data_IF_054248013325
#
_entry.id   IF_054248013325
#
_cell.length_a   1.000
_cell.length_b   1.000
_cell.length_c   1.000
_cell.angle_alpha   90.00
_cell.angle_beta   90.00
_cell.angle_gamma   90.00
#
_symmetry.space_group_name_H-M   'P 1'
#
loop_
_entity.id
_entity.type
_entity.pdbx_description
1 polymer ?
#
# COMPACT_ATOMS: atom_id res chain seq x y z
N UNK A 1 29.17 12.71 11.38
CA UNK A 1 27.79 11.51 10.53
C UNK A 1 27.40 10.72 11.44
N UNK A 2 25.90 10.94 11.73
CA UNK A 2 25.10 9.80 12.52
C UNK A 2 24.64 8.81 11.40
N UNK A 3 25.12 7.39 12.53
CA UNK A 3 24.62 5.90 11.91
C UNK A 3 23.58 5.59 12.85
N UNK A 4 22.60 4.81 12.40
CA UNK A 4 21.37 4.47 12.98
C UNK A 4 21.26 3.27 12.14
N UNK A 5 21.42 1.60 12.29
CA UNK A 5 21.06 0.72 11.94
C UNK A 5 20.07 -0.28 13.12
N UNK A 6 19.07 -0.61 11.41
CA UNK A 6 17.66 -0.96 11.95
C UNK A 6 17.85 -2.50 11.33
N UNK A 7 17.51 -3.90 12.33
CA UNK A 7 16.97 -5.01 11.77
C UNK A 7 15.62 -5.43 11.25
N UNK A 8 15.59 -5.87 10.00
CA UNK A 8 14.99 -6.16 9.24
C UNK A 8 14.29 -7.20 8.79
N UNK A 9 12.87 -7.99 9.41
CA UNK A 9 12.46 -8.87 8.80
C UNK A 9 11.77 -8.84 7.78
N UNK A 10 11.76 -10.16 6.73
CA UNK A 10 10.59 -9.68 5.31
C UNK A 10 9.98 -10.70 5.86
N UNK A 11 8.53 -10.45 6.18
CA UNK A 11 7.26 -11.29 6.29
C UNK A 11 6.09 -11.87 4.94
N UNK A 12 6.82 -10.86 3.89
CA UNK A 12 5.65 -11.55 2.68
C UNK A 12 6.81 -11.91 1.28
N UNK A 13 6.97 -12.08 0.65
CA UNK A 13 7.97 -12.02 -0.54
C UNK A 13 7.64 -11.05 -1.21
N UNK A 14 8.54 -10.35 -1.15
CA UNK A 14 8.82 -8.90 -1.55
C UNK A 14 9.57 -8.70 -3.10
N UNK A 15 9.26 -8.24 -4.15
CA UNK A 15 9.33 -8.34 -5.49
C UNK A 15 9.65 -6.55 -5.70
N UNK A 16 10.80 -6.54 -5.12
CA UNK A 16 11.06 -5.35 -5.53
C UNK A 16 12.81 -5.38 -6.76
N UNK A 17 12.89 -4.54 -7.57
CA UNK A 17 13.36 -4.70 -8.66
C UNK A 17 12.66 -3.80 -10.29
N UNK A 18 13.44 -3.48 -11.29
CA UNK A 18 13.03 -3.03 -12.03
C UNK A 18 12.81 -4.04 -13.29
N UNK A 19 11.72 -3.64 -14.10
CA UNK A 19 11.47 -4.68 -15.11
C UNK A 19 12.40 -5.30 -16.18
N UNK A 20 11.94 -6.65 -16.37
CA UNK A 20 12.72 -7.63 -17.13
C UNK A 20 13.99 -8.63 -16.14
N UNK A 21 13.34 -8.98 -14.60
CA UNK A 21 14.19 -9.95 -13.70
C UNK A 21 15.40 -9.54 -13.20
N UNK A 22 15.62 -7.96 -13.13
CA UNK A 22 16.62 -7.80 -12.19
C UNK A 22 16.31 -7.45 -10.76
N UNK A 23 15.78 -8.28 -10.58
CA UNK A 23 14.97 -7.94 -8.55
C UNK A 23 16.33 -8.94 -8.17
N UNK A 24 17.32 -8.85 -8.39
CA UNK A 24 18.35 -9.25 -7.24
C UNK A 24 18.86 -8.61 -5.86
N UNK A 25 18.27 -7.94 -5.40
CA UNK A 25 18.46 -7.00 -4.41
C UNK A 25 17.14 -6.12 -4.31
N UNK A 26 17.65 -5.76 -2.68
CA UNK A 26 16.99 -4.60 -2.20
C UNK A 26 17.17 -3.42 -2.52
N UNK A 27 16.31 -2.44 -3.19
CA UNK A 27 16.66 -0.97 -3.51
C UNK A 27 16.59 -0.03 -2.74
N UNK A 28 17.21 0.85 -2.17
CA UNK A 28 17.29 2.26 -1.55
C UNK A 28 16.26 2.71 -1.74
N UNK A 29 15.99 2.94 -3.04
CA UNK A 29 15.61 4.23 -3.87
C UNK A 29 14.12 3.60 -3.80
N UNK A 30 13.96 2.25 -4.02
CA UNK A 30 12.21 2.17 -3.62
C UNK A 30 11.64 2.22 -2.03
N UNK A 31 12.42 2.07 -0.99
CA UNK A 31 12.58 2.62 0.56
C UNK A 31 12.44 3.60 0.23
N UNK A 32 12.90 4.83 -0.33
CA UNK A 32 12.88 5.70 0.24
C UNK A 32 11.51 6.48 -0.86
N UNK A 33 11.38 5.76 -1.74
CA UNK A 33 10.27 6.11 -2.53
C UNK A 33 8.69 5.63 -1.17
N UNK A 34 8.82 5.03 -0.49
CA UNK A 34 8.30 4.69 0.31
C UNK A 34 7.65 4.97 1.31
N UNK A 35 9.25 5.82 1.93
CA UNK A 35 9.16 6.34 3.04
C UNK A 35 8.86 8.16 2.96
N UNK A 36 9.01 8.59 1.49
CA UNK A 36 8.37 9.63 1.20
C UNK A 36 6.91 9.85 0.83
N UNK A 37 6.81 8.41 0.70
CA UNK A 37 4.88 8.37 0.42
C UNK A 37 4.07 8.90 1.79
N UNK A 38 5.07 7.81 2.71
CA UNK A 38 4.15 7.55 4.57
C UNK A 38 4.47 9.18 5.07
N UNK A 39 5.93 9.74 4.79
CA UNK A 39 5.71 11.08 4.87
C UNK A 39 5.05 12.35 4.28
N UNK A 40 4.44 12.09 3.16
CA UNK A 40 3.73 12.78 2.85
C UNK A 40 2.18 12.54 3.55
N UNK A 41 1.89 11.50 3.84
CA UNK A 41 0.49 11.26 4.48
C UNK A 41 0.57 11.76 5.60
N UNK A 42 1.46 11.86 6.54
CA UNK A 42 1.79 12.83 8.11
C UNK A 42 1.85 14.21 8.03
N UNK A 43 2.68 14.98 6.88
CA UNK A 43 2.38 16.11 6.41
C UNK A 43 1.01 16.40 5.79
N UNK A 44 0.86 15.76 5.35
CA UNK A 44 -0.88 15.91 4.58
C UNK A 44 -1.72 16.26 5.65
N UNK A 45 -1.80 15.68 6.90
CA UNK A 45 -2.88 15.67 7.99
C UNK A 45 -2.23 16.82 8.79
N UNK A 46 -1.28 17.61 8.53
CA UNK A 46 -0.63 19.12 9.53
C UNK A 46 -1.36 20.11 8.44
N UNK A 47 -0.32 19.84 7.52
CA UNK A 47 -0.66 21.04 5.90
C UNK A 47 -1.31 21.10 5.00
N UNK A 48 -2.57 20.48 5.32
CA UNK A 48 -3.66 20.37 4.84
C UNK A 48 -3.60 19.79 3.11
N UNK A 49 -4.18 20.79 1.92
CA UNK A 49 -4.03 20.66 0.67
C UNK A 49 -2.67 21.65 0.14
N UNK A 50 -2.18 22.24 0.93
CA UNK A 50 -0.67 22.82 0.82
C UNK A 50 0.43 21.95 -0.17
N UNK A 51 0.06 21.46 -1.44
CA UNK A 51 1.26 20.22 -1.89
C UNK A 51 2.56 21.28 -1.75
N UNK A 52 2.53 22.23 -2.36
CA UNK A 52 3.48 22.92 -2.08
C UNK A 52 4.74 23.36 -0.82
N UNK A 53 4.24 23.04 0.00
CA UNK A 53 4.35 23.50 1.18
C UNK A 53 5.13 22.29 1.86
N UNK A 54 4.44 20.95 1.43
CA UNK A 54 4.29 19.49 1.85
C UNK A 54 5.71 19.20 1.14
N UNK A 55 5.25 19.53 -0.14
CA UNK A 55 6.72 19.53 -1.12
C UNK A 55 7.95 19.91 -0.39
N UNK A 56 8.19 21.27 -0.37
CA UNK A 56 8.97 21.75 0.92
C UNK A 56 10.09 21.21 1.69
N UNK A 57 9.11 20.84 2.48
CA UNK A 57 9.17 19.43 3.82
C UNK A 57 9.90 18.48 3.43
N UNK A 58 8.99 18.04 2.29
CA UNK A 58 10.11 16.62 1.78
C UNK A 58 11.32 16.79 1.20
N UNK A 59 11.36 17.78 0.69
CA UNK A 59 12.43 18.17 -0.40
C UNK A 59 13.59 18.59 0.78
N UNK A 60 13.47 19.21 1.52
CA UNK A 60 14.49 19.51 2.76
C UNK A 60 15.06 17.97 3.39
N UNK A 61 13.71 17.42 3.90
CA UNK A 61 14.24 16.04 4.57
C UNK A 61 15.11 14.93 3.44
N UNK A 62 14.48 14.49 2.29
CA UNK A 62 14.64 13.25 1.05
C UNK A 62 15.64 13.93 0.06
N UNK A 63 15.57 15.32 -0.02
CA UNK A 63 16.05 15.92 -1.56
C UNK A 63 15.46 15.95 -2.47
N UNK A 64 15.45 16.50 -3.64
CA UNK A 64 15.55 17.29 -4.82
C UNK A 64 15.45 16.30 -5.99
N UNK A 65 15.33 16.95 -7.23
CA UNK A 65 15.84 16.16 -8.31
C UNK A 65 17.28 17.76 -8.25
N UNK A 66 17.10 19.07 -7.82
CA UNK A 66 18.05 20.10 -7.45
C UNK A 66 18.77 19.99 -6.29
N UNK A 67 18.40 18.85 -4.70
CA UNK A 67 18.87 19.23 -4.12
C UNK A 67 19.18 17.73 -3.26
N UNK A 68 20.41 17.55 -3.09
CA UNK A 68 21.08 16.11 -2.35
C UNK A 68 20.50 15.50 -1.01
N UNK A 69 19.75 14.39 -0.94
CA UNK A 69 19.34 13.77 -0.04
C UNK A 69 20.68 13.43 1.07
N UNK A 70 20.11 14.24 2.43
CA UNK A 70 20.68 14.68 3.48
C UNK A 70 21.07 13.18 4.09
N UNK A 71 20.67 12.07 3.76
CA UNK A 71 21.22 10.99 4.19
C UNK A 71 21.09 9.97 3.36
N UNK A 72 22.24 9.01 3.67
CA UNK A 72 22.32 7.81 2.77
C UNK A 72 21.64 6.63 3.59
N UNK A 73 21.34 5.60 2.36
CA UNK A 73 20.26 4.35 2.66
C UNK A 73 21.87 3.16 2.28
N UNK A 74 22.04 2.34 3.53
CA UNK A 74 22.91 0.76 3.26
C UNK A 74 22.67 -0.15 3.78
N UNK A 75 22.43 -0.88 2.26
CA UNK A 75 21.81 -2.49 3.07
C UNK A 75 22.75 -3.24 3.23
N UNK A 76 22.98 -3.88 4.42
CA UNK A 76 24.08 -4.98 4.90
C UNK A 76 23.41 -6.07 5.33
N UNK A 77 23.86 -7.36 5.38
CA UNK A 77 23.93 -8.70 6.07
C UNK A 77 22.99 -9.01 5.32
N UNK A 78 22.99 -9.49 3.89
CA UNK A 78 22.03 -9.82 3.50
C UNK A 78 22.28 -11.23 3.12
N UNK A 79 22.87 -12.24 3.89
CA UNK A 79 23.61 -13.39 3.90
C UNK A 79 22.17 -14.13 4.12
N UNK A 80 20.88 -13.68 5.11
CA UNK A 80 20.21 -14.29 5.35
C UNK A 80 18.67 -14.39 4.05
N UNK A 81 18.85 -13.86 3.66
CA UNK A 81 17.96 -13.47 2.16
C UNK A 81 17.93 -14.49 1.55
N UNK A 82 16.59 -15.22 1.75
CA UNK A 82 16.38 -16.65 0.96
C UNK A 82 15.84 -16.15 -0.48
N UNK A 83 16.61 -15.79 -1.87
CA UNK A 83 16.29 -15.20 -3.08
C UNK A 83 15.48 -16.83 -3.99
N UNK A 84 14.00 -16.63 -4.14
CA UNK A 84 13.53 -17.38 -4.94
C UNK A 84 13.40 -17.52 -6.48
N UNK A 85 13.71 -18.41 -7.18
CA UNK A 85 13.43 -18.11 -8.54
C UNK A 85 11.88 -18.15 -9.07
N UNK A 86 11.69 -17.85 -10.10
CA UNK A 86 10.33 -17.91 -10.35
C UNK A 86 9.23 -18.71 -9.59
N UNK A 87 9.09 -17.93 -8.45
CA UNK A 87 8.17 -18.08 -7.56
C UNK A 87 6.96 -18.35 -7.77
N UNK A 88 5.90 -19.31 -7.53
CA UNK A 88 4.65 -20.20 -7.67
C UNK A 88 3.91 -19.86 -6.29
N UNK A 89 3.13 -18.79 -6.04
CA UNK A 89 2.14 -19.16 -5.58
C UNK A 89 0.99 -20.18 -5.82
N UNK A 90 1.12 -21.09 -4.24
CA UNK A 90 -0.01 -22.26 -4.65
C UNK A 90 -1.71 -22.19 -4.09
N UNK A 91 -1.67 -21.35 -3.43
CA UNK A 91 -2.98 -20.91 -3.14
C UNK A 91 -3.70 -19.94 -4.19
N UNK A 92 -5.16 -20.51 -4.26
CA UNK A 92 -5.95 -19.55 -5.07
C UNK A 92 -6.17 -17.89 -4.67
N UNK A 93 -6.61 -18.19 -3.51
CA UNK A 93 -6.67 -16.51 -2.85
C UNK A 93 -5.14 -15.40 -2.92
N UNK A 94 -4.16 -16.25 -2.97
CA UNK A 94 -3.06 -15.68 -3.24
C UNK A 94 -2.60 -15.66 -4.43
N UNK A 95 -2.67 -16.37 -5.43
CA UNK A 95 -2.71 -16.30 -6.76
C UNK A 95 -3.40 -14.91 -7.80
N UNK A 96 -4.58 -15.32 -6.65
CA UNK A 96 -5.33 -13.35 -6.81
C UNK A 96 -4.68 -12.49 -6.88
N UNK A 97 -4.46 -12.31 -5.31
CA UNK A 97 -3.65 -10.73 -4.84
C UNK A 97 -2.68 -10.88 -5.91
N UNK A 98 -1.82 -11.39 -6.12
CA UNK A 98 -0.35 -11.64 -6.57
C UNK A 98 -0.35 -12.25 -8.38
N UNK A 99 -1.66 -11.92 -8.67
CA UNK A 99 -1.97 -12.10 -10.29
C UNK A 99 -0.68 -12.20 -11.29
N UNK A 100 0.16 -10.65 -10.99
CA UNK A 100 1.04 -10.26 -11.88
C UNK A 100 2.52 -11.65 -11.92
N UNK A 101 2.69 -12.04 -10.33
CA UNK A 101 3.60 -12.93 -10.19
C UNK A 101 3.59 -14.00 -11.07
N UNK A 102 2.39 -14.68 -10.95
CA UNK A 102 2.14 -15.78 -12.06
C UNK A 102 2.40 -16.13 -13.47
N UNK A 103 1.41 -14.49 -13.56
CA UNK A 103 1.25 -14.13 -15.44
C UNK A 103 2.67 -13.82 -15.73
N UNK A 104 3.53 -13.00 -15.31
CA UNK A 104 4.52 -12.41 -15.71
C UNK A 104 6.08 -12.74 -15.28
N UNK A 105 5.94 -13.88 -15.52
CA UNK A 105 7.51 -14.72 -14.63
C UNK A 105 8.45 -14.33 -15.13
N UNK A 106 8.79 -13.55 -16.22
CA UNK A 106 9.91 -13.00 -16.67
C UNK A 106 10.40 -11.75 -16.45
N UNK A 107 9.22 -10.78 -15.79
CA UNK A 107 9.43 -9.68 -15.02
C UNK A 107 9.74 -10.16 -13.77
N UNK A 108 9.33 -11.16 -13.45
CA UNK A 108 9.59 -11.30 -11.94
C UNK A 108 10.30 -12.33 -11.29
N UNK A 109 11.29 -12.41 -11.90
CA UNK A 109 12.46 -13.59 -12.15
C UNK A 109 12.72 -14.21 -10.53
N UNK A 110 13.32 -12.99 -9.84
CA UNK A 110 14.10 -13.12 -8.57
C UNK A 110 12.89 -12.36 -7.55
N UNK A 111 12.59 -13.20 -6.71
CA UNK A 111 11.65 -12.53 -5.11
C UNK A 111 12.53 -13.17 -4.04
N UNK A 112 12.89 -11.93 -3.19
CA UNK A 112 13.06 -12.01 -1.57
C UNK A 112 11.97 -12.47 -1.22
N UNK A 113 12.03 -14.01 -0.66
CA UNK A 113 10.81 -14.78 0.15
C UNK A 113 10.72 -14.42 1.31
N UNK A 114 11.57 -14.30 2.06
CA UNK A 114 12.01 -14.31 3.42
C UNK A 114 13.60 -14.49 4.20
N UNK A 115 14.12 -13.76 5.02
CA UNK A 115 15.50 -13.90 5.72
C UNK A 115 15.15 -12.08 5.96
N UNK A 116 16.74 -11.91 7.24
CA UNK A 116 16.69 -10.54 7.80
C UNK A 116 18.14 -10.13 7.18
N UNK A 117 17.78 -8.96 7.48
CA UNK A 117 18.62 -7.89 6.64
C UNK A 117 18.96 -6.59 7.39
N UNK A 118 19.88 -5.82 7.20
CA UNK A 118 20.51 -4.82 7.97
C UNK A 118 19.88 -3.76 6.96
N UNK A 119 19.70 -2.02 7.93
CA UNK A 119 19.13 -0.92 6.87
C UNK A 119 20.45 0.49 8.21
N UNK A 120 20.87 0.81 7.33
CA UNK A 120 22.05 2.01 7.62
C UNK A 120 21.62 3.13 7.58
N UNK A 121 21.37 3.77 8.23
CA UNK A 121 20.65 5.06 8.25
C UNK A 121 22.06 6.30 8.14
N UNK A 122 22.59 6.76 7.29
CA UNK A 122 23.46 7.83 6.83
C UNK A 122 23.02 8.79 7.05
N UNK A 123 23.11 9.97 8.35
CA UNK A 123 22.50 11.36 8.78
C UNK A 123 24.10 12.22 8.26
N UNK A 124 23.65 13.29 7.65
CA UNK A 124 24.35 14.24 7.92
C UNK A 124 24.41 14.96 8.96
N UNK A 125 25.30 15.86 9.00
CA UNK A 125 25.49 16.51 10.70
C UNK A 125 24.39 17.20 10.59
N UNK A 126 24.12 18.21 9.48
CA UNK A 126 23.04 19.21 9.14
C UNK A 126 21.46 19.12 9.31
N UNK A 127 21.32 17.48 9.52
CA UNK A 127 19.97 17.75 10.16
C UNK A 127 20.09 17.34 11.55
N UNK A 128 18.65 18.33 12.08
CA UNK A 128 18.30 18.30 13.68
C UNK A 128 17.88 16.75 14.17
N UNK A 129 17.79 16.58 15.34
CA UNK A 129 17.25 15.45 15.86
C UNK A 129 15.52 15.23 15.33
N UNK A 130 15.01 16.47 14.96
CA UNK A 130 13.46 16.23 15.04
C UNK A 130 13.35 15.94 13.59
N UNK A 131 14.25 16.32 12.43
CA UNK A 131 14.26 16.26 11.15
C UNK A 131 14.93 14.43 10.91
N UNK A 132 15.59 14.02 11.87
CA UNK A 132 16.19 12.49 11.49
C UNK A 132 14.95 11.80 12.44
N UNK A 133 13.92 11.98 13.53
CA UNK A 133 13.02 11.33 13.53
C UNK A 133 11.92 10.95 12.82
N UNK A 134 11.67 12.55 11.86
CA UNK A 134 10.42 12.34 10.83
C UNK A 134 11.22 11.47 9.79
N UNK A 135 12.15 11.11 9.57
CA UNK A 135 12.79 10.46 8.91
C UNK A 135 13.13 8.86 9.12
N UNK A 136 13.12 8.53 10.15
CA UNK A 136 13.13 7.26 10.46
C UNK A 136 11.57 6.69 11.10
N UNK A 137 10.76 7.67 11.59
CA UNK A 137 9.01 7.32 12.00
C UNK A 137 8.91 7.21 10.30
N UNK A 138 9.21 7.88 9.50
CA UNK A 138 8.65 7.73 7.86
C UNK A 138 8.82 6.59 7.11
N UNK A 139 9.78 6.07 7.64
CA UNK A 139 10.63 4.40 7.43
C UNK A 139 9.72 3.54 8.31
N UNK A 140 9.27 3.51 9.52
CA UNK A 140 8.38 3.19 10.33
C UNK A 140 6.83 2.68 9.68
N UNK A 141 6.78 3.82 9.89
CA UNK A 141 4.94 3.59 9.12
C UNK A 141 5.14 2.97 7.56
N UNK A 142 6.25 3.04 6.57
CA UNK A 142 6.67 2.36 5.69
C UNK A 142 6.28 0.78 5.96
N UNK A 143 7.18 0.28 7.11
CA UNK A 143 6.86 -0.95 7.25
C UNK A 143 5.33 -1.62 7.99
N UNK A 144 5.21 -1.08 8.83
CA UNK A 144 3.93 -0.78 9.96
C UNK A 144 2.72 -1.49 9.04
N UNK A 145 2.09 -0.03 7.95
CA UNK A 145 1.01 0.23 7.65
C UNK A 145 1.08 0.22 6.48
N UNK A 146 2.21 -0.41 5.43
CA UNK A 146 2.81 -0.43 4.17
C UNK A 146 3.50 -1.74 3.83
N UNK A 147 4.12 -1.82 2.59
CA UNK A 147 5.24 -2.36 1.95
C UNK A 147 5.88 -2.64 0.92
N UNK A 148 6.76 -3.11 0.10
CA UNK A 148 8.16 -2.78 -0.28
C UNK A 148 7.77 -3.42 -1.67
N UNK A 149 7.97 -3.00 -2.96
CA UNK A 149 8.31 -3.76 -4.64
C UNK A 149 6.44 -3.87 -4.96
N UNK A 150 6.11 -4.71 -5.72
CA UNK A 150 5.46 -5.10 -6.69
C UNK A 150 4.21 -5.83 -5.60
N UNK A 151 2.83 -5.03 -5.85
CA UNK A 151 1.86 -5.51 -4.72
C UNK A 151 1.26 -5.79 -3.45
N UNK A 152 2.89 -4.41 -3.16
CA UNK A 152 2.47 -3.88 -1.37
C UNK A 152 1.36 -3.71 -1.14
N UNK A 153 0.73 -2.54 -2.02
CA UNK A 153 -0.82 -2.82 -1.15
C UNK A 153 -1.64 -4.20 -1.08
N UNK A 154 -1.42 -5.40 -0.96
CA UNK A 154 -2.23 -6.32 -1.28
C UNK A 154 -1.76 -7.33 -0.52
N UNK A 155 -0.68 -7.16 0.44
CA UNK A 155 0.40 -7.84 1.57
C UNK A 155 1.39 -8.45 1.07
N UNK A 156 1.64 -8.20 -0.30
CA UNK A 156 3.26 -8.91 -0.67
C UNK A 156 4.44 -7.40 0.20
N UNK A 157 5.58 -7.77 -0.11
CA UNK A 157 6.47 -7.17 0.74
C UNK A 157 6.18 -6.41 1.94
N UNK A 158 5.52 -7.10 2.74
CA UNK A 158 5.84 -6.31 4.11
C UNK A 158 6.49 -7.12 4.40
N UNK A 159 7.36 -5.89 5.72
CA UNK A 159 8.78 -5.91 6.34
C UNK A 159 8.33 -5.69 7.95
N UNK A 160 8.94 -6.11 8.88
CA UNK A 160 9.09 -6.07 9.79
C UNK A 160 10.59 -5.75 10.65
N UNK A 161 10.28 -4.69 11.55
CA UNK A 161 11.55 -4.09 11.97
C UNK A 161 11.86 -4.83 13.28
N UNK A 162 12.80 -5.89 13.71
CA UNK A 162 12.93 -6.64 14.42
C UNK A 162 13.91 -5.94 15.85
N UNK A 163 14.85 -5.29 15.77
CA UNK A 163 15.38 -4.09 16.53
C UNK A 163 16.26 -2.84 16.26
N UNK A 164 16.97 -2.83 16.95
CA UNK A 164 18.06 -1.19 16.50
C UNK A 164 19.25 -1.86 17.37
N UNK A 165 20.37 -1.40 16.68
CA UNK A 165 21.62 -1.79 17.38
C UNK A 165 22.12 -0.43 18.20
N UNK A 166 21.07 0.47 17.84
CA UNK A 166 21.55 1.70 18.80
C UNK A 166 20.60 2.55 19.98
N UNK A 167 20.66 2.13 21.15
CA UNK A 167 19.69 3.24 21.59
C UNK A 167 19.71 4.76 20.94
N UNK A 168 18.54 5.58 20.59
CA UNK A 168 18.00 6.06 20.33
C UNK A 168 17.51 7.47 20.96
N UNK A 169 18.31 8.12 21.71
CA UNK A 169 17.44 8.90 22.46
C UNK A 169 16.42 9.27 21.95
N UNK A 170 16.28 9.72 20.82
CA UNK A 170 15.02 9.85 19.63
C UNK A 170 14.14 8.95 19.49
N UNK A 171 14.50 7.99 19.44
CA UNK A 171 13.06 7.05 19.49
C UNK A 171 13.92 5.60 19.81
N UNK A 172 12.92 5.80 21.04
CA UNK A 172 12.78 4.13 21.49
C UNK A 172 12.14 2.93 20.74
N UNK A 173 12.73 2.14 19.84
CA UNK A 173 11.97 1.28 18.51
C UNK A 173 11.88 0.13 19.25
N UNK A 174 12.07 -0.28 20.81
CA UNK A 174 11.81 -0.74 21.91
C UNK A 174 10.33 -0.70 22.64
N UNK A 175 10.25 0.92 22.27
CA UNK A 175 8.52 1.18 23.42
C UNK A 175 7.41 0.62 21.88
N UNK A 176 8.12 0.60 20.33
CA UNK A 176 6.85 0.20 19.29
C UNK A 176 7.06 -1.34 19.16
N UNK A 177 7.76 -1.90 19.75
CA UNK A 177 7.54 -3.66 20.01
C UNK A 177 6.20 -3.77 20.75
N UNK A 178 5.61 -2.61 21.79
CA UNK A 178 4.40 -3.28 22.36
C UNK A 178 3.80 -4.48 21.55
N UNK A 179 3.17 -4.98 22.76
CA UNK A 179 2.32 -6.10 22.25
C UNK A 179 1.06 -6.01 21.47
N UNK A 180 0.70 -4.74 22.01
CA UNK A 180 -0.51 -4.32 20.73
C UNK A 180 0.05 -3.26 19.74
N UNK A 181 0.48 -3.90 18.63
CA UNK A 181 0.82 -3.02 17.23
C UNK A 181 0.04 -2.03 17.25
N UNK A 182 -1.32 -2.17 17.14
CA UNK A 182 -2.07 -0.63 17.46
C UNK A 182 -1.54 0.99 17.95
N UNK A 183 -1.25 0.55 19.33
CA UNK A 183 -0.99 1.56 20.20
C UNK A 183 0.39 1.90 19.29
N UNK A 184 0.70 1.11 19.07
CA UNK A 184 2.65 1.58 19.05
C UNK A 184 2.43 2.30 17.64
N UNK A 185 1.27 2.05 16.38
CA UNK A 185 1.41 2.69 15.16
C UNK A 185 0.42 4.38 15.77
N UNK A 186 -0.73 4.22 16.72
CA UNK A 186 -1.16 5.66 17.05
C UNK A 186 -0.02 6.25 17.75
N UNK A 187 0.63 6.18 18.69
CA UNK A 187 1.43 6.92 18.86
C UNK A 187 2.91 7.41 18.30
N UNK A 188 2.93 6.32 17.61
CA UNK A 188 3.85 6.82 15.99
C UNK A 188 3.57 8.31 15.33
N UNK A 189 1.94 8.26 15.04
CA UNK A 189 1.64 9.12 13.94
C UNK A 189 1.20 10.31 15.03
N UNK A 190 1.28 9.88 16.07
CA UNK A 190 0.89 11.45 16.80
C UNK A 190 2.18 12.60 17.03
N UNK A 191 3.46 11.63 17.30
CA UNK A 191 4.68 11.63 17.44
C UNK A 191 4.99 12.58 15.83
N UNK A 192 4.54 12.30 14.73
CA UNK A 192 5.35 12.67 13.54
C UNK A 192 4.49 13.58 13.35
N UNK A 193 3.29 13.62 14.05
CA UNK A 193 2.31 14.64 13.46
C UNK A 193 2.90 16.73 14.26
N UNK A 194 3.18 15.60 15.67
CA UNK A 194 3.79 16.96 16.95
C UNK A 194 5.32 17.66 16.05
N UNK A 195 5.39 17.00 15.25
CA UNK A 195 7.33 17.18 15.23
C UNK A 195 7.01 18.18 13.70
N UNK A 196 5.94 18.27 13.04
CA UNK A 196 5.93 19.13 12.28
C UNK A 196 4.94 20.51 12.64
N UNK A 197 5.81 21.54 12.79
CA UNK A 197 5.30 22.68 13.98
C UNK A 197 4.68 23.82 13.15
N UNK A 198 3.71 23.65 12.85
CA UNK A 198 3.13 24.03 11.59
C UNK A 198 1.32 24.00 12.41
N UNK A 199 0.54 25.02 12.49
CA UNK A 199 -0.91 25.00 12.54
C UNK A 199 -1.69 23.88 11.46
N UNK A 200 -2.89 23.19 12.17
CA UNK A 200 -3.47 22.23 11.50
C UNK A 200 -4.01 22.93 10.75
N UNK A 201 -3.92 22.92 8.93
CA UNK A 201 -4.96 23.50 8.14
C UNK A 201 -6.26 22.26 7.89
N UNK A 202 -7.58 22.72 8.06
CA UNK A 202 -8.28 21.58 7.89
C UNK A 202 -8.79 21.28 6.33
N UNK A 203 -9.05 20.65 5.50
CA UNK A 203 -9.66 20.22 4.43
C UNK A 203 -10.77 19.08 4.22
N UNK A 204 -11.97 19.37 3.40
CA UNK A 204 -12.97 18.73 3.67
C UNK A 204 -12.36 16.86 3.04
N UNK A 205 -11.87 17.44 1.59
CA UNK A 205 -11.58 16.05 1.02
C UNK A 205 -10.03 16.22 0.99
N UNK A 206 -8.85 15.96 1.54
CA UNK A 206 -7.71 15.75 0.77
C UNK A 206 -7.40 15.63 -0.18
N UNK A 207 -6.59 15.85 -0.92
CA UNK A 207 -6.09 15.82 -2.66
C UNK A 207 -4.79 13.92 -2.55
N UNK A 208 -4.65 14.06 -1.23
CA UNK A 208 -3.51 12.93 -0.80
C UNK A 208 -3.97 12.29 0.10
N UNK A 209 -3.44 10.88 0.60
CA UNK A 209 -3.72 10.01 1.65
C UNK A 209 -3.57 10.28 2.89
N UNK A 210 -3.66 10.95 3.65
CA UNK A 210 -3.26 11.42 4.77
C UNK A 210 -4.07 11.10 6.04
N UNK A 211 -3.14 11.41 7.24
CA UNK A 211 -4.03 11.38 8.65
C UNK A 211 -4.50 12.22 9.36
N UNK A 212 -5.09 12.63 8.53
CA UNK A 212 -6.60 13.55 8.69
C UNK A 212 -7.62 12.83 10.15
N UNK A 213 -7.72 13.77 11.33
CA UNK A 213 -8.82 12.98 11.21
C UNK A 213 -10.06 12.38 11.30
N UNK A 214 -10.98 11.56 11.34
CA UNK A 214 -11.90 11.29 10.17
C UNK A 214 -12.00 10.67 8.86
N UNK A 215 -10.50 10.69 8.16
CA UNK A 215 -9.91 10.80 6.42
C UNK A 215 -9.79 9.49 6.60
N UNK A 216 -9.23 8.49 7.61
CA UNK A 216 -8.77 7.27 7.71
C UNK A 216 -9.16 6.39 8.44
N UNK A 217 -8.64 5.12 8.13
CA UNK A 217 -9.50 3.74 8.81
C UNK A 217 -8.21 3.17 8.99
N UNK A 218 -7.93 2.46 10.29
CA UNK A 218 -6.84 1.70 10.12
C UNK A 218 -7.44 0.31 11.20
N UNK A 219 -7.26 -0.61 10.86
CA UNK A 219 -7.84 -2.15 11.39
C UNK A 219 -7.14 -3.36 11.73
N UNK A 220 -7.10 -3.85 12.61
CA UNK A 220 -6.04 -4.83 12.39
C UNK A 220 -6.44 -6.43 12.62
N UNK A 221 -6.88 -7.08 12.12
CA UNK A 221 -7.23 -8.67 12.21
C UNK A 221 -6.29 -9.62 12.21
N UNK A 222 -6.66 -10.25 13.41
CA UNK A 222 -5.42 -11.55 13.93
C UNK A 222 -6.05 -12.61 13.69
N UNK A 223 -4.79 -13.68 13.32
CA UNK A 223 -4.87 -14.92 12.82
C UNK A 223 -4.34 -15.57 12.66
N UNK A 224 -4.33 -16.73 13.52
CA UNK A 224 -3.53 -18.08 13.89
C UNK A 224 -3.26 -18.83 12.04
N UNK A 225 -1.85 -18.67 11.40
CA UNK A 225 -1.87 -19.24 9.74
C UNK A 225 -0.59 -20.09 10.26
N UNK A 226 -0.14 -21.05 9.55
CA UNK A 226 1.20 -21.81 9.43
C UNK A 226 1.84 -21.12 8.30
N UNK A 227 1.83 -19.96 7.46
CA UNK A 227 2.47 -19.27 7.10
C UNK A 227 1.72 -18.14 6.21
N UNK A 228 2.40 -16.64 5.62
CA UNK A 228 2.16 -16.21 5.00
C UNK A 228 1.04 -16.52 4.23
N UNK A 229 0.96 -17.15 3.37
CA UNK A 229 0.66 -17.09 1.70
C UNK A 229 -0.79 -18.16 2.39
N UNK A 230 -1.04 -18.59 3.82
CA UNK A 230 -2.47 -19.08 4.30
C UNK A 230 -3.25 -17.59 4.46
N UNK A 231 -2.38 -16.78 4.89
CA UNK A 231 -3.10 -15.65 5.90
C UNK A 231 -3.77 -14.78 3.91
N UNK A 232 -2.53 -14.54 2.86
CA UNK A 232 -2.74 -14.40 1.64
C UNK A 232 -4.02 -15.20 1.08
N UNK A 233 -4.24 -16.45 1.15
CA UNK A 233 -5.19 -17.23 0.54
C UNK A 233 -6.23 -16.79 0.87
N UNK A 234 -6.63 -16.79 1.99
CA UNK A 234 -8.08 -16.02 3.28
C UNK A 234 -7.97 -14.76 2.43
N UNK A 235 -7.32 -13.70 2.62
CA UNK A 235 -7.78 -12.60 2.23
C UNK A 235 -8.22 -12.68 0.97
N UNK A 236 -7.44 -13.42 -0.12
CA UNK A 236 -7.74 -13.05 -1.03
C UNK A 236 -9.27 -13.72 -1.70
N UNK A 237 -9.43 -14.75 -1.05
CA UNK A 237 -10.83 -15.05 -1.15
C UNK A 237 -12.27 -14.49 -0.48
N UNK A 238 -11.93 -13.76 0.52
CA UNK A 238 -12.87 -12.78 0.62
C UNK A 238 -12.60 -11.70 -0.07
N UNK A 239 -11.83 -10.98 -0.47
CA UNK A 239 -11.54 -10.22 -1.04
C UNK A 239 -12.01 -9.99 -2.45
N UNK A 240 -11.89 -10.96 -3.08
CA UNK A 240 -12.61 -11.91 -4.37
C UNK A 240 -14.19 -12.10 -4.27
N UNK A 241 -14.50 -12.36 -3.29
CA UNK A 241 -16.08 -13.12 -2.64
C UNK A 241 -16.42 -11.44 -2.75
N UNK A 242 -16.03 -10.62 -1.82
CA UNK A 242 -16.48 -8.91 -1.66
C UNK A 242 -16.70 -8.05 -3.48
N UNK A 243 -15.39 -8.61 -3.95
CA UNK A 243 -15.81 -7.50 -5.84
C UNK A 243 -16.53 -8.38 -6.42
N UNK A 244 -17.69 -10.03 -6.37
CA UNK A 244 -18.07 -10.30 -6.57
C UNK A 244 -19.59 -9.57 -6.51
N UNK A 245 -20.02 -9.58 -5.34
CA UNK A 245 -21.03 -8.81 -5.05
C UNK A 245 -20.88 -7.82 -3.64
N UNK A 246 -20.31 -6.87 -3.62
CA UNK A 246 -20.63 -5.90 -2.56
C UNK A 246 -21.37 -5.75 -1.72
N UNK A 247 -22.60 -5.77 -2.30
CA UNK A 247 -23.90 -6.13 -1.29
C UNK A 247 -24.44 -6.65 -0.37
N UNK A 248 -23.94 -8.17 -1.12
CA UNK A 248 -23.82 -9.50 0.17
C UNK A 248 -22.41 -10.39 -0.33
N UNK A 249 -21.61 -9.97 0.54
CA UNK A 249 -20.17 -10.32 -0.26
C UNK A 249 -20.02 -11.90 0.78
N UNK A 250 -19.52 -12.62 -0.01
CA UNK A 250 -19.08 -13.85 0.66
C UNK A 250 -17.66 -14.45 0.14
N UNK A 251 -17.34 -15.70 0.67
CA UNK A 251 -16.00 -15.83 0.65
C UNK A 251 -15.81 -16.66 -0.82
N UNK A 252 -14.92 -16.47 -1.89
CA UNK A 252 -15.38 -17.31 -2.86
C UNK A 252 -13.91 -17.55 -3.71
N UNK A 253 -14.21 -18.90 -3.95
CA UNK A 253 -12.34 -19.03 -5.32
C UNK A 253 -12.44 -18.71 -6.11
N UNK A 254 -11.35 -17.63 -6.32
CA UNK A 254 -11.02 -16.97 -7.49
C UNK A 254 -10.95 -17.71 -8.68
N UNK A 255 -10.79 -18.97 -8.49
CA UNK A 255 -10.78 -19.96 -9.97
C UNK A 255 -12.25 -20.15 -10.38
N UNK A 256 -13.16 -19.59 -9.61
CA UNK A 256 -14.80 -20.26 -10.00
C UNK A 256 -14.75 -19.16 -11.23
N UNK A 257 -14.24 -17.91 -11.74
CA UNK A 257 -14.19 -16.93 -12.54
C UNK A 257 -15.47 -16.21 -12.89
N UNK A 258 -16.49 -16.17 -11.33
CA UNK A 258 -17.73 -16.14 -11.16
C UNK A 258 -17.45 -14.34 -11.48
N UNK A 259 -18.75 -13.94 -12.78
CA UNK A 259 -18.67 -12.84 -13.10
C UNK A 259 -19.02 -11.60 -11.71
N UNK A 260 -18.38 -10.39 -11.75
CA UNK A 260 -18.72 -9.35 -10.57
C UNK A 260 -19.92 -8.82 -11.65
N UNK A 261 -20.66 -8.03 -10.16
CA UNK A 261 -21.55 -7.18 -10.55
C UNK A 261 -21.19 -6.20 -11.39
N UNK A 262 -20.16 -5.16 -11.24
CA UNK A 262 -19.88 -4.80 -12.42
C UNK A 262 -19.21 -4.82 -13.19
N UNK A 263 -18.90 -5.93 -13.99
CA UNK A 263 -19.40 -6.90 -15.07
C UNK A 263 -20.24 -6.50 -15.38
N UNK A 264 -21.52 -7.16 -15.39
CA UNK A 264 -22.53 -7.45 -15.25
C UNK A 264 -23.41 -5.99 -15.86
N UNK A 265 -22.95 -5.13 -15.27
CA UNK A 265 -23.22 -3.57 -15.42
C UNK A 265 -22.82 -2.94 -16.45
N UNK A 266 -21.55 -3.23 -16.66
CA UNK A 266 -20.57 -2.91 -18.39
C UNK A 266 -21.33 -3.46 -19.28
N UNK A 267 -22.08 -4.80 -19.14
CA UNK A 267 -22.15 -5.12 -20.02
C UNK A 267 -23.55 -5.11 -20.21
N UNK A 268 -24.53 -4.85 -19.37
CA UNK A 268 -26.04 -4.10 -19.66
C UNK A 268 -25.71 -2.73 -20.40
N UNK A 269 -25.31 -1.87 -19.45
CA UNK A 269 -24.89 -0.41 -20.09
C UNK A 269 -24.35 -0.29 -21.65
N UNK A 270 -23.48 -1.56 -22.11
CA UNK A 270 -23.12 -1.17 -23.62
C UNK A 270 -24.54 -2.11 -24.34
N UNK A 271 -25.06 -2.85 -24.02
CA UNK A 271 -26.30 -3.27 -24.70
C UNK A 271 -27.59 -2.03 -25.01
N UNK A 272 -27.53 -1.38 -23.74
CA UNK A 272 -28.81 0.07 -23.96
C UNK A 272 -27.98 0.94 -24.06
N UNK A 273 -26.72 1.24 -24.46
CA UNK A 273 -25.63 2.20 -25.37
C UNK A 273 -25.98 3.72 -24.04
N UNK A 274 -26.07 3.00 -23.16
CA UNK A 274 -25.79 4.38 -21.92
C UNK A 274 -24.51 5.02 -22.35
N UNK A 275 -24.63 6.36 -21.83
CA UNK A 275 -23.08 7.41 -21.43
C UNK A 275 -22.85 6.93 -20.32
N UNK A 276 -23.19 6.64 -19.27
CA UNK A 276 -22.65 6.52 -17.79
C UNK A 276 -22.75 5.31 -16.95
N UNK A 277 -22.22 5.11 -16.03
CA UNK A 277 -22.19 3.80 -15.08
C UNK A 277 -21.85 4.26 -13.95
N UNK A 278 -22.40 3.82 -12.34
CA UNK A 278 -21.57 3.73 -11.43
C UNK A 278 -20.94 2.54 -11.44
N UNK A 279 -19.53 2.20 -10.81
CA UNK A 279 -18.79 1.12 -10.64
C UNK A 279 -17.97 1.01 -9.44
N UNK A 280 -17.94 -0.40 -8.55
CA UNK A 280 -17.23 -0.36 -7.10
C UNK A 280 -15.80 -0.56 -6.95
N UNK A 281 -15.53 -1.80 -8.15
CA UNK A 281 -14.16 -1.99 -8.04
C UNK A 281 -13.08 -1.21 -8.55
N UNK A 282 -13.35 0.03 -9.56
CA UNK A 282 -12.36 1.01 -9.18
C UNK A 282 -11.98 1.53 -7.69
N UNK A 283 -12.74 1.66 -7.03
CA UNK A 283 -12.50 2.07 -5.35
C UNK A 283 -11.02 1.31 -5.11
N UNK A 284 -10.79 0.20 -5.46
CA UNK A 284 -9.65 -0.29 -5.34
C UNK A 284 -8.47 -0.61 -6.64
N UNK A 285 -8.62 0.52 -7.20
CA UNK A 285 -7.49 0.95 -8.08
C UNK A 285 -7.84 0.18 -9.60
N UNK A 286 -6.59 1.02 -10.45
CA UNK A 286 -7.24 1.23 -12.35
C UNK A 286 -5.77 0.68 -12.83
N UNK A 287 -5.27 0.42 -13.79
CA UNK A 287 -6.41 -0.07 -14.64
C UNK A 287 -7.24 -1.48 -14.02
N UNK A 288 -8.85 -1.87 -14.36
CA UNK A 288 -9.42 -3.25 -14.38
C UNK A 288 -9.39 -3.99 -15.87
N UNK A 289 -8.89 -5.01 -15.77
CA UNK A 289 -9.01 -5.67 -16.93
C UNK A 289 -10.17 -7.10 -16.68
N UNK A 290 -11.58 -7.11 -17.12
CA UNK A 290 -12.60 -8.03 -17.33
C UNK A 290 -12.10 -9.37 -18.40
N UNK A 291 -12.70 -10.11 -17.97
CA UNK A 291 -12.75 -11.44 -18.62
C UNK A 291 -12.41 -11.13 -20.34
N UNK A 292 -11.82 -12.19 -21.38
CA UNK A 292 -12.05 -11.96 -22.81
C UNK A 292 -11.29 -10.81 -22.77
N UNK A 293 -10.65 -9.98 -22.06
CA UNK A 293 -9.93 -8.72 -22.42
C UNK A 293 -10.94 -7.85 -23.65
N UNK A 294 -11.99 -8.09 -23.51
CA UNK A 294 -13.02 -7.06 -24.24
C UNK A 294 -13.31 -5.91 -23.69
N UNK A 295 -13.48 -5.98 -22.49
CA UNK A 295 -13.92 -4.50 -21.47
C UNK A 295 -12.86 -4.53 -20.70
N UNK A 296 -12.35 -3.15 -20.41
CA UNK A 296 -11.49 -2.25 -19.34
C UNK A 296 -12.20 -1.16 -18.79
N UNK A 297 -11.95 -0.96 -17.80
CA UNK A 297 -11.50 0.66 -16.81
C UNK A 297 -10.56 0.91 -16.57
N UNK A 298 -10.18 1.99 -16.96
CA UNK A 298 -9.43 2.71 -17.23
C UNK A 298 -9.71 4.30 -16.81
N UNK A 299 -8.44 5.12 -16.38
CA UNK A 299 -8.47 6.35 -16.16
C UNK A 299 -7.55 7.14 -17.63
N UNK A 300 -7.80 8.38 -17.73
CA UNK A 300 -7.40 8.76 -19.12
C UNK A 300 -7.10 10.30 -18.81
N UNK A 301 -5.99 11.05 -19.33
CA UNK A 301 -5.93 12.12 -19.30
C UNK A 301 -5.38 12.25 -20.87
N UNK A 302 -5.80 12.78 -21.68
CA UNK A 302 -5.74 13.77 -22.97
C UNK A 302 -5.35 12.27 -23.80
N UNK A 303 -5.95 11.15 -23.70
CA UNK A 303 -6.15 9.65 -24.15
C UNK A 303 -4.74 9.32 -23.98
N UNK A 304 -4.57 9.45 -22.73
CA UNK A 304 -3.53 8.15 -22.03
C UNK A 304 -3.77 8.05 -20.81
N UNK A 305 -3.48 6.94 -21.08
CA UNK A 305 -4.14 5.66 -20.24
C UNK A 305 -3.13 5.48 -18.79
N UNK A 306 -3.75 6.05 -18.13
CA UNK A 306 -2.79 6.36 -16.30
C UNK A 306 -3.24 5.06 -15.67
N UNK A 307 -2.60 5.22 -14.45
CA UNK A 307 -2.28 4.03 -13.60
C UNK A 307 -3.12 4.96 -12.31
N UNK A 308 -4.48 4.31 -11.60
CA UNK A 308 -4.61 4.30 -9.92
C UNK A 308 -4.41 3.41 -8.64
N UNK A 309 -3.75 3.45 -8.05
CA UNK A 309 -3.66 2.39 -7.02
C UNK A 309 -4.64 2.57 -6.16
N UNK A 310 -4.74 1.19 -5.27
CA UNK A 310 -5.87 1.39 -4.08
C UNK A 310 -5.68 2.62 -2.69
N UNK A 311 -6.40 3.45 -2.58
CA UNK A 311 -6.27 3.92 -1.23
C UNK A 311 -6.82 2.66 0.01
N UNK A 312 -6.55 1.68 -0.34
CA UNK A 312 -6.64 0.34 0.83
C UNK A 312 -5.07 0.10 0.74
N UNK A 313 -4.50 -0.01 1.94
CA UNK A 313 -3.18 -0.71 1.76
C UNK A 313 -3.52 -2.34 2.78
N UNK A 314 -2.74 -2.62 2.47
CA UNK A 314 -2.77 -4.72 3.79
C UNK A 314 -1.38 -4.72 3.90
N UNK A 315 -0.88 -4.68 5.52
CA UNK A 315 0.12 -5.34 5.81
C UNK A 315 0.29 -6.28 6.56
N UNK A 316 0.94 -7.33 6.48
CA UNK A 316 1.02 -8.79 7.17
C UNK A 316 2.14 -8.02 7.63
N UNK A 317 1.85 -8.69 9.31
CA UNK A 317 3.26 -8.93 10.25
C UNK A 317 2.81 -10.13 11.12
N UNK A 318 3.94 -10.44 11.85
CA UNK A 318 4.44 -11.69 12.16
C UNK A 318 4.66 -11.86 14.00
N UNK A 319 3.82 -12.27 14.37
CA UNK A 319 4.30 -11.90 16.27
C UNK A 319 4.20 -13.62 16.30
N UNK A 320 4.90 -14.27 16.93
CA UNK A 320 5.27 -15.92 17.34
C UNK A 320 4.14 -16.71 15.75
N UNK A 321 3.35 -17.68 16.75
CA UNK A 321 2.80 -18.28 15.79
C UNK A 321 1.44 -17.26 14.76
N UNK A 322 1.72 -16.54 15.45
CA UNK A 322 -0.02 -15.52 14.63
C UNK A 322 1.13 -14.47 13.68
N UNK A 323 -0.38 -13.90 12.93
CA UNK A 323 -0.31 -13.22 12.00
C UNK A 323 -1.06 -12.03 12.23
N UNK A 324 -0.89 -10.69 12.22
CA UNK A 324 -1.68 -9.65 11.81
C UNK A 324 -1.65 -9.24 10.66
N UNK A 325 -2.69 -8.59 10.14
CA UNK A 325 -3.29 -7.63 8.76
C UNK A 325 -3.71 -6.88 9.32
N UNK A 326 -2.85 -6.01 9.08
CA UNK A 326 -3.42 -3.91 9.35
C UNK A 326 -3.79 -3.79 8.16
N UNK A 327 -5.17 -3.14 7.70
CA UNK A 327 -5.70 -3.02 6.72
C UNK A 327 -5.48 -1.21 6.82
N UNK A 328 -4.83 -0.61 6.21
CA UNK A 328 -5.35 0.79 6.29
C UNK A 328 -6.08 1.65 4.84
N UNK A 329 -7.14 1.87 5.52
CA UNK A 329 -8.44 2.60 4.21
C UNK A 329 -7.88 4.37 4.62
N UNK A 330 -7.88 5.06 3.40
CA UNK A 330 -7.77 6.79 3.43
C UNK A 330 -9.29 6.95 2.67
N UNK A 331 -9.80 8.16 3.47
CA UNK A 331 -10.38 9.13 2.36
C UNK A 331 -10.00 10.00 2.05
N UNK A 332 -9.48 9.98 0.68
CA UNK A 332 -9.08 11.08 -0.27
C UNK A 332 -9.75 11.12 -1.69
N UNK A 333 -9.31 12.18 -2.43
CA UNK A 333 -9.60 12.45 -3.84
C UNK A 333 -9.06 11.18 -4.72
N UNK A 334 -9.92 10.50 -4.83
CA UNK A 334 -9.61 9.47 -5.70
C UNK A 334 -9.37 9.95 -7.33
N UNK A 335 -9.60 11.14 -7.86
CA UNK A 335 -9.74 11.30 -9.13
C UNK A 335 -8.69 13.66 -8.68
N UNK A 336 -7.28 13.54 -9.38
CA UNK A 336 -6.51 14.61 -9.33
C UNK A 336 -7.79 15.04 -10.31
N UNK A 337 -8.34 16.71 -10.10
CA UNK A 337 -9.08 17.31 -10.87
C UNK A 337 -9.76 17.37 -12.35
N UNK A 338 -10.34 17.60 -12.51
CA UNK A 338 -11.01 17.64 -13.75
C UNK A 338 -10.74 16.62 -15.12
N UNK A 339 -9.94 15.71 -14.44
CA UNK A 339 -9.60 14.24 -15.52
C UNK A 339 -11.09 13.57 -15.71
N UNK A 340 -11.16 12.78 -16.30
CA UNK A 340 -12.62 11.96 -17.21
C UNK A 340 -12.07 10.48 -16.89
N UNK A 341 -13.01 9.60 -16.10
CA UNK A 341 -12.45 8.07 -15.91
C UNK A 341 -13.40 7.19 -17.17
N UNK A 342 -12.86 6.77 -17.70
CA UNK A 342 -13.73 5.62 -19.04
C UNK A 342 -14.02 4.23 -18.67
N UNK A 343 -15.02 3.86 -18.86
CA UNK A 343 -14.64 2.14 -19.57
C UNK A 343 -14.56 2.00 -21.16
N UNK A 344 -13.18 1.28 -20.86
CA UNK A 344 -13.23 1.36 -22.83
C UNK A 344 -13.60 0.29 -23.43
N UNK A 345 -14.76 -0.36 -24.32
CA UNK A 345 -14.99 -1.13 -24.49
C UNK A 345 -13.74 -1.54 -26.06
N UNK A 346 -13.36 -2.66 -26.17
CA UNK A 346 -12.62 -2.56 -27.79
C UNK A 346 -13.52 -2.40 -28.89
N UNK A 347 -13.60 -1.18 -29.25
CA UNK A 347 -13.71 -0.56 -30.40
C UNK A 347 -14.74 0.44 -30.15
N UNK A 348 -13.98 1.70 -29.91
CA UNK A 348 -14.11 2.95 -29.72
C UNK A 348 -15.49 3.39 -28.65
N UNK A 349 -16.49 2.46 -28.67
CA UNK A 349 -17.36 2.74 -27.45
C UNK A 349 -17.12 3.73 -25.62
N UNK A 350 -17.28 4.05 -25.59
CA UNK A 350 -16.93 4.97 -23.74
C UNK A 350 -17.96 5.03 -23.50
N UNK A 351 -17.72 4.56 -22.04
CA UNK A 351 -19.07 4.59 -21.35
C UNK A 351 -18.11 5.52 -20.07
N UNK A 352 -18.62 6.57 -19.26
CA UNK A 352 -18.05 7.42 -18.39
C UNK A 352 -18.31 6.79 -17.12
N UNK A 353 -17.23 6.40 -16.15
CA UNK A 353 -17.99 5.89 -14.59
C UNK A 353 -17.86 7.13 -13.64
N UNK A 354 -18.87 7.22 -13.23
CA UNK A 354 -18.89 8.01 -12.12
C UNK A 354 -18.51 7.78 -10.43
N UNK A 355 -17.72 9.08 -10.72
CA UNK A 355 -16.43 8.51 -9.17
C UNK A 355 -17.17 9.20 -8.32
N UNK A 356 -16.79 8.93 -6.87
CA UNK A 356 -17.99 9.12 -5.57
C UNK A 356 -16.99 8.51 -4.89
N UNK A 357 -15.95 10.01 -4.48
CA UNK A 357 -14.81 9.19 -3.45
C UNK A 357 -15.33 8.85 -1.98
N UNK A 358 -16.60 9.36 -1.52
CA UNK A 358 -16.91 8.92 -0.08
C UNK A 358 -17.90 7.44 -0.42
N UNK A 359 -18.48 7.23 -1.45
CA UNK A 359 -19.04 5.46 -1.59
C UNK A 359 -17.47 4.85 -1.55
N UNK A 360 -16.75 5.19 -2.44
CA UNK A 360 -15.31 4.61 -2.78
C UNK A 360 -14.55 4.59 -1.55
N UNK A 361 -14.95 5.11 -0.20
CA UNK A 361 -14.13 4.78 0.97
C UNK A 361 -14.92 4.01 1.77
N UNK A 362 -16.28 3.86 2.23
CA UNK A 362 -17.19 3.08 2.08
C UNK A 362 -17.34 1.78 1.59
N UNK A 363 -17.25 1.76 0.42
CA UNK A 363 -17.12 0.12 -0.08
C UNK A 363 -15.65 -0.16 0.44
N UNK A 364 -14.60 0.20 0.55
CA UNK A 364 -13.77 -0.03 1.31
C UNK A 364 -13.28 -0.52 2.77
N UNK A 365 -14.33 0.27 3.75
CA UNK A 365 -14.56 0.23 4.67
C UNK A 365 -15.51 -0.59 5.02
N UNK A 366 -16.71 -0.95 3.78
CA UNK A 366 -17.17 -2.49 4.35
C UNK A 366 -16.29 -3.89 3.87
N UNK A 367 -15.41 -4.08 3.41
CA UNK A 367 -14.50 -4.78 3.32
C UNK A 367 -13.73 -5.13 4.18
N UNK A 368 -13.48 -3.81 4.85
CA UNK A 368 -12.75 -4.05 6.26
C UNK A 368 -13.47 -4.87 7.13
N UNK A 369 -14.77 -4.21 7.13
CA UNK A 369 -16.10 -5.01 8.20
C UNK A 369 -16.33 -6.39 7.53
N UNK A 370 -16.78 -6.78 7.09
CA UNK A 370 -16.75 -7.98 6.20
C UNK A 370 -15.23 -8.78 6.67
N UNK A 371 -14.29 -8.32 6.32
CA UNK A 371 -12.99 -9.15 6.96
C UNK A 371 -12.94 -9.53 8.67
N UNK A 372 -13.12 -8.46 9.15
CA UNK A 372 -13.12 -8.63 10.74
C UNK A 372 -14.52 -9.65 11.20
N UNK A 373 -15.54 -9.31 10.75
CA UNK A 373 -16.58 -10.60 10.92
C UNK A 373 -16.44 -11.49 11.13
N UNK A 374 -15.28 -11.90 9.96
CA UNK A 374 -15.85 -13.69 9.30
C UNK A 374 -14.31 -13.92 9.41
N UNK A 375 -13.06 -13.32 10.12
CA UNK A 375 -12.22 -13.50 9.86
C UNK A 375 -11.78 -13.95 11.89
N UNK A 376 -12.03 -12.86 12.81
CA UNK A 376 -11.76 -12.94 13.75
C UNK A 376 -12.52 -13.82 14.95
N UNK A 377 -12.67 -15.31 14.46
CA UNK A 377 -13.11 -16.50 15.14
C UNK A 377 -12.30 -17.79 14.94
#
# INVERSE_FOLDING_TARGET
MKEITLEVEIITPTLMGGGFGQNDNIRPSEIKGMMRYWFRAIAGSVLGNNIEEIKKVEDRLFGSQTTKSPFRLLISNKKDLKIEKNLTLQKAGAKYLGFTINVNKERVLNVIKEGIFEISFLFNNNLSAEERRLILLSFYLATALGGFGLRSRRGFGSWQIKGSKVKIGDFEFEKYKEEDINKAIKISIENLISLIKKEKTETDIPVINTFFDGKYNIEIVRQRASSWEDVLDNLGRYYRGFRINPNNPQKANPSDKKATNDFKIIMNAFRENKKSINLVNPSFGLNIQYPSGKFSVELQKENKSLRRASQLFVSIKKENDEYSIILSNFYSQFKPHNDKYKVIVKGKDIIFVNVDDKKYYEYRNNLINFLKTNWGR
#
